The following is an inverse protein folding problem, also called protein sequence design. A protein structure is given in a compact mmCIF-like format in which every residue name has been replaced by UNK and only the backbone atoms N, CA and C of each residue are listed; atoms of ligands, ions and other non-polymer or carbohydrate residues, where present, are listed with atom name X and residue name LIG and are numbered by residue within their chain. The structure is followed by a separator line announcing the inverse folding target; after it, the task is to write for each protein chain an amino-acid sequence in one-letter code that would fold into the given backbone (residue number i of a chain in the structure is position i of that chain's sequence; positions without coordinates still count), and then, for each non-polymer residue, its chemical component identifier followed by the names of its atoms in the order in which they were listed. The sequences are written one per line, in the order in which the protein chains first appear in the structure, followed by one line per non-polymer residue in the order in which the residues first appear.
data_IF_903403160343
#
_entry.id   IF_903403160343
#
_cell.length_a   1.000
_cell.length_b   1.000
_cell.length_c   1.000
_cell.angle_alpha   90.00
_cell.angle_beta   90.00
_cell.angle_gamma   90.00
#
_symmetry.space_group_name_H-M   'P 1'
#
loop_
_entity.id
_entity.type
_entity.pdbx_description
1 polymer ?
#
# COMPACT_ATOMS: atom_id res chain seq x y z
N UNK A 1 -9.21 -4.97 -9.06
CA UNK A 1 -9.27 -4.93 -10.91
C UNK A 1 -8.72 -3.71 -11.29
N UNK A 2 -7.84 -3.72 -11.94
CA UNK A 2 -7.17 -2.96 -12.58
C UNK A 2 -7.99 -1.49 -13.27
N UNK A 3 -7.43 -0.87 -12.68
CA UNK A 3 -8.16 0.56 -13.48
C UNK A 3 -7.74 0.89 -15.00
N UNK A 4 -8.79 1.30 -16.26
CA UNK A 4 -8.29 1.08 -17.31
C UNK A 4 -7.13 2.34 -17.53
N UNK A 5 -7.09 3.06 -16.97
CA UNK A 5 -6.07 4.69 -16.63
C UNK A 5 -4.40 3.72 -16.57
N UNK A 6 -4.46 3.04 -15.52
CA UNK A 6 -3.59 2.24 -14.61
C UNK A 6 -2.81 1.36 -15.69
N UNK A 7 -3.09 1.30 -16.79
CA UNK A 7 -2.76 0.13 -17.87
C UNK A 7 -1.13 0.70 -18.23
N UNK A 8 -0.80 -0.47 -17.79
CA UNK A 8 0.92 -0.06 -18.90
C UNK A 8 1.76 -0.07 -17.38
N UNK A 9 1.31 1.29 -16.70
CA UNK A 9 2.06 1.73 -15.04
C UNK A 9 2.48 0.83 -14.23
N UNK A 10 1.50 0.19 -14.39
CA UNK A 10 2.36 -1.60 -12.86
C UNK A 10 3.03 -2.00 -13.79
N UNK A 11 3.20 -2.41 -14.87
CA UNK A 11 4.07 -3.49 -15.95
C UNK A 11 5.38 -2.90 -16.61
N UNK A 12 5.00 -1.21 -16.38
CA UNK A 12 6.00 -0.46 -16.69
C UNK A 12 7.79 -0.43 -16.48
N UNK A 13 8.76 -0.50 -16.89
CA UNK A 13 10.14 -0.79 -16.34
C UNK A 13 10.26 0.39 -15.50
N UNK A 14 10.07 1.58 -15.23
CA UNK A 14 10.14 2.57 -14.37
C UNK A 14 9.46 2.02 -13.00
N UNK A 15 8.56 1.59 -12.76
CA UNK A 15 7.35 1.11 -12.09
C UNK A 15 7.85 -0.27 -11.76
N UNK A 16 8.74 -1.26 -12.22
CA UNK A 16 8.82 -2.35 -11.85
C UNK A 16 10.73 -2.26 -11.04
N UNK A 17 11.07 -1.58 -11.20
CA UNK A 17 12.61 -1.09 -10.90
C UNK A 17 12.30 -0.21 -9.63
N UNK A 18 11.75 0.72 -9.68
CA UNK A 18 11.40 1.50 -8.51
C UNK A 18 10.89 0.40 -7.16
N UNK A 19 10.03 -0.26 -7.66
CA UNK A 19 9.00 -1.20 -6.83
C UNK A 19 10.40 -2.66 -6.13
N UNK A 20 11.46 -2.67 -7.04
CA UNK A 20 12.66 -3.65 -6.68
C UNK A 20 13.71 -3.18 -5.75
N UNK A 21 13.63 -1.88 -6.05
CA UNK A 21 14.44 -0.66 -5.23
C UNK A 21 14.43 -0.49 -4.07
N UNK A 22 12.89 -0.46 -3.79
CA UNK A 22 12.05 -0.05 -2.64
C UNK A 22 12.22 -1.28 -1.40
N UNK A 23 12.20 -2.38 -2.49
CA UNK A 23 11.67 -3.81 -1.70
C UNK A 23 13.11 -3.92 -0.85
N UNK A 24 14.40 -3.60 -1.92
CA UNK A 24 15.49 -3.97 -1.18
C UNK A 24 16.16 -2.95 -0.29
N UNK A 25 15.54 -2.09 -0.11
CA UNK A 25 15.92 -0.63 0.69
C UNK A 25 15.11 -1.49 2.18
N UNK A 26 13.97 -1.82 2.06
CA UNK A 26 13.29 -2.25 3.00
C UNK A 26 13.65 -3.28 3.11
N UNK A 27 15.04 -4.00 3.09
CA UNK A 27 14.95 -5.36 3.24
C UNK A 27 14.23 -6.58 3.06
N UNK A 28 13.31 -6.51 2.20
CA UNK A 28 11.96 -7.28 2.00
C UNK A 28 10.88 -7.52 3.77
N UNK A 29 11.40 -7.10 4.15
CA UNK A 29 10.72 -6.96 5.66
C UNK A 29 9.44 -5.86 5.79
N UNK A 30 7.96 -6.66 5.88
CA UNK A 30 6.86 -5.61 6.02
C UNK A 30 7.19 -4.37 7.35
N UNK A 31 6.89 -3.00 6.56
CA UNK A 31 7.31 -1.87 7.31
C UNK A 31 6.17 -1.65 8.35
N UNK A 32 5.01 -2.31 8.45
CA UNK A 32 4.37 -2.19 9.54
C UNK A 32 4.70 -3.21 10.47
N UNK A 33 4.74 -4.46 10.62
CA UNK A 33 5.56 -5.49 11.44
C UNK A 33 6.86 -4.86 12.10
N UNK A 34 7.59 -4.05 11.35
CA UNK A 34 8.72 -3.14 11.72
C UNK A 34 7.88 -2.06 12.84
N UNK A 35 7.41 -1.53 12.50
CA UNK A 35 6.82 -0.01 13.37
C UNK A 35 6.20 -1.09 14.93
N UNK A 36 5.38 -2.16 14.86
CA UNK A 36 4.73 -2.56 15.67
C UNK A 36 5.71 -3.32 16.21
N UNK A 37 7.03 -4.15 16.05
CA UNK A 37 8.02 -4.28 17.12
C UNK A 37 8.68 -3.03 17.60
N UNK A 38 8.58 -1.94 17.60
CA UNK A 38 9.24 -0.64 17.63
C UNK A 38 8.10 -0.08 18.78
N UNK A 39 6.81 -0.50 18.33
CA UNK A 39 6.04 -0.27 19.56
C UNK A 39 5.70 -1.11 20.58
N UNK A 40 6.27 -2.48 20.60
CA UNK A 40 6.69 -3.23 21.74
C UNK A 40 5.25 -4.30 21.83
N UNK A 41 4.70 -4.18 20.66
CA UNK A 41 3.58 -4.95 20.01
C UNK A 41 3.76 -6.25 19.19
N UNK A 42 4.72 -6.80 19.16
CA UNK A 42 4.79 -7.55 18.41
C UNK A 42 6.78 -7.89 18.73
N UNK A 43 6.63 -8.86 18.58
CA UNK A 43 8.19 -9.51 18.55
C UNK A 43 9.03 -9.74 16.94
N UNK A 44 10.24 -9.18 17.25
CA UNK A 44 11.12 -9.12 15.65
C UNK A 44 11.18 -10.65 15.30
N UNK A 45 11.12 -11.74 15.82
CA UNK A 45 11.24 -12.90 15.00
C UNK A 45 9.66 -12.96 14.73
N UNK A 46 8.50 -12.36 14.76
CA UNK A 46 7.35 -12.54 14.16
C UNK A 46 7.04 -11.52 13.18
N UNK A 47 8.23 -10.62 12.46
CA UNK A 47 7.95 -10.15 11.72
C UNK A 47 7.76 -10.58 10.00
N UNK A 48 6.64 -10.67 9.42
CA UNK A 48 6.57 -11.12 8.05
C UNK A 48 7.39 -10.81 7.24
N UNK A 49 7.51 -11.18 6.11
CA UNK A 49 8.22 -10.95 4.92
C UNK A 49 7.37 -9.83 4.34
N UNK A 50 7.67 -8.86 3.41
CA UNK A 50 7.29 -7.80 2.97
C UNK A 50 6.86 -8.62 1.36
N UNK A 51 5.44 -8.60 1.00
CA UNK A 51 5.17 -9.03 -0.29
C UNK A 51 4.27 -8.57 -1.13
N UNK A 52 4.09 -7.02 -1.05
CA UNK A 52 3.05 -6.14 -2.10
C UNK A 52 3.83 -4.47 -1.50
N UNK A 53 4.41 -3.78 -2.61
CA UNK A 53 4.75 -2.42 -2.31
C UNK A 53 3.67 -1.72 -2.96
N UNK A 54 3.39 -0.78 -1.94
CA UNK A 54 1.81 0.11 -2.39
C UNK A 54 2.12 1.76 -2.01
N UNK A 55 1.54 2.08 -3.01
CA UNK A 55 1.30 3.74 -2.53
C UNK A 55 0.40 3.95 -1.35
N UNK A 56 0.98 4.95 -0.69
CA UNK A 56 0.47 5.56 0.53
C UNK A 56 -0.54 6.46 0.29
N UNK A 57 -0.24 7.52 -1.15
CA UNK A 57 -1.40 8.12 -1.61
C UNK A 57 -1.58 7.50 -2.82
N UNK A 58 -2.72 7.42 -2.72
CA UNK A 58 -3.47 6.41 -3.55
C UNK A 58 -2.92 7.54 -5.08
N UNK A 59 -3.11 6.35 -6.08
CA UNK A 59 -2.83 6.81 -7.67
C UNK A 59 -4.38 7.21 -8.16
N UNK A 60 -3.94 8.29 -9.57
CA UNK A 60 -5.27 8.88 -9.38
C UNK A 60 -4.79 8.99 -11.23
N UNK A 61 -5.54 9.23 -12.19
CA UNK A 61 -5.56 10.08 -13.43
C UNK A 61 -4.31 10.86 -13.62
N UNK A 62 -4.60 11.92 -12.31
CA UNK A 62 -4.12 12.93 -12.36
C UNK A 62 -2.63 13.12 -11.79
N UNK A 63 -2.35 12.06 -10.72
CA UNK A 63 -1.01 11.79 -10.36
C UNK A 63 -0.30 10.84 -10.83
N UNK A 64 -0.30 9.86 -11.36
CA UNK A 64 0.06 8.32 -11.89
C UNK A 64 1.24 9.00 -13.21
N UNK A 65 0.99 9.87 -13.47
CA UNK A 65 2.25 9.87 -14.16
C UNK A 65 3.53 11.45 -13.41
N UNK A 66 3.09 11.82 -12.45
CA UNK A 66 4.12 12.51 -11.50
C UNK A 66 5.02 11.54 -10.98
N UNK A 67 6.45 11.61 -11.09
CA UNK A 67 6.99 10.70 -10.40
C UNK A 67 7.29 11.15 -8.94
N UNK A 68 7.21 12.10 -8.82
CA UNK A 68 7.14 12.99 -6.95
C UNK A 68 5.84 11.51 -6.28
N UNK A 69 5.09 10.96 -7.05
CA UNK A 69 4.03 10.69 -6.29
C UNK A 69 4.35 8.85 -6.85
N UNK A 70 4.20 8.73 -8.21
CA UNK A 70 3.66 7.34 -8.42
C UNK A 70 5.33 6.57 -8.28
N UNK A 71 6.53 7.29 -8.08
CA UNK A 71 7.86 6.77 -8.32
C UNK A 71 8.54 7.19 -7.04
N UNK A 72 7.84 7.96 -6.17
CA UNK A 72 8.65 8.34 -5.03
C UNK A 72 8.71 7.05 -4.04
N UNK A 73 9.90 6.58 -3.07
CA UNK A 73 9.93 6.10 -2.20
C UNK A 73 9.56 7.16 -0.95
N UNK A 74 8.95 8.19 -0.78
CA UNK A 74 8.46 8.77 0.23
C UNK A 74 6.71 8.43 0.21
N UNK A 75 6.54 8.19 -0.89
CA UNK A 75 5.03 7.41 -1.19
C UNK A 75 4.95 6.16 -1.63
N UNK A 76 5.61 5.22 -0.71
CA UNK A 76 5.52 3.40 -0.87
C UNK A 76 5.49 3.54 0.76
N UNK A 77 4.99 2.00 0.16
CA UNK A 77 4.55 1.16 1.74
C UNK A 77 5.45 -0.34 1.38
N UNK A 78 6.25 -1.03 1.80
CA UNK A 78 6.23 -2.26 2.06
C UNK A 78 5.23 -3.14 2.91
N UNK A 79 4.49 -4.04 2.68
CA UNK A 79 3.67 -4.04 3.56
C UNK A 79 3.66 -6.43 3.11
N UNK A 80 3.09 -6.80 4.36
CA UNK A 80 3.27 -8.20 4.41
C UNK A 80 1.46 -8.85 3.86
N UNK A 81 1.17 -9.62 3.69
CA UNK A 81 -0.23 -9.87 3.27
C UNK A 81 -1.09 -9.44 4.69
N UNK A 82 -0.54 -10.19 5.86
CA UNK A 82 -2.04 -9.34 7.09
C UNK A 82 -2.02 -7.93 6.92
N UNK A 83 -0.67 -6.93 6.74
CA UNK A 83 -1.25 -5.57 6.97
C UNK A 83 -1.68 -4.86 6.12
N UNK A 84 -1.50 -5.72 4.57
CA UNK A 84 -2.07 -5.34 3.32
C UNK A 84 -3.72 -5.18 3.48
N UNK A 85 -3.78 -6.49 4.07
CA UNK A 85 -5.81 -6.66 3.95
C UNK A 85 -6.18 -6.15 5.38
N UNK A 86 -5.23 -5.80 6.30
CA UNK A 86 -6.09 -4.62 7.34
C UNK A 86 -6.16 -3.32 6.41
N UNK A 87 -5.31 -2.79 5.32
CA UNK A 87 -5.48 -1.74 5.15
C UNK A 87 -6.89 -1.53 4.00
N UNK A 88 -6.71 -2.72 3.35
CA UNK A 88 -7.96 -2.54 2.27
C UNK A 88 -9.30 -2.64 3.10
N UNK A 89 -9.21 -3.22 4.53
CA UNK A 89 -10.27 -3.54 4.91
C UNK A 89 -10.88 -1.85 6.24
N UNK A 90 -9.89 -1.24 6.61
CA UNK A 90 -9.81 -0.16 7.12
C UNK A 90 -10.47 0.95 5.44
N UNK A 91 -10.30 0.36 4.73
CA UNK A 91 -10.14 1.52 3.14
C UNK A 91 -12.14 0.86 3.40
N UNK A 92 -12.35 -0.04 3.40
CA UNK A 92 -13.84 -1.10 3.10
C UNK A 92 -14.75 -0.11 4.53
N UNK A 93 -13.89 -0.08 5.44
CA UNK A 93 -14.71 0.72 6.47
C UNK A 93 -15.38 1.77 6.59
N UNK A 94 -14.51 2.83 5.85
CA UNK A 94 -14.69 3.79 5.17
C UNK A 94 -16.11 4.10 4.29
N UNK A 95 -16.73 2.92 4.06
CA UNK A 95 -18.06 2.83 3.36
C UNK A 95 -18.72 2.17 3.97
N UNK A 96 -19.61 2.30 4.79
CA UNK A 96 -20.55 2.12 5.61
C UNK A 96 -21.86 2.22 5.17
N UNK A 97 -23.02 1.63 5.37
CA UNK A 97 -24.04 1.55 5.20
C UNK A 97 -25.78 2.04 6.12
N UNK A 98 -26.08 3.22 5.88
CA UNK A 98 -27.14 3.73 6.70
C UNK A 98 -28.37 2.49 6.66
N UNK A 99 -29.04 2.89 8.02
CA UNK A 99 -30.14 1.96 8.48
C UNK A 99 -31.11 1.37 6.89
N UNK A 100 -30.84 2.25 6.02
CA UNK A 100 -31.63 1.74 4.93
C UNK A 100 -31.47 1.18 3.79
N UNK A 101 -29.45 0.92 3.98
CA UNK A 101 -28.71 0.06 3.12
C UNK A 101 -28.08 1.21 2.18
N UNK A 102 -28.05 2.30 2.59
CA UNK A 102 -27.49 3.34 1.42
C UNK A 102 -26.27 3.61 1.83
N UNK A 103 -25.17 3.44 0.64
CA UNK A 103 -23.80 3.59 0.78
C UNK A 103 -23.37 4.91 1.27
N UNK A 104 -22.72 5.14 2.69
CA UNK A 104 -22.20 5.81 3.01
C UNK A 104 -21.09 6.43 3.22
N UNK A 105 -20.29 7.48 2.85
CA UNK A 105 -18.79 7.08 3.11
C UNK A 105 -18.57 7.94 4.51
N UNK A 106 -17.79 7.14 5.32
CA UNK A 106 -17.45 7.55 5.95
C UNK A 106 -15.87 7.87 6.09
N UNK A 107 -15.51 9.17 6.24
CA UNK A 107 -14.26 10.07 6.54
C UNK A 107 -13.82 10.57 8.37
#
# INVERSE_FOLDING_TARGET
MAKEWTNGFYTSKEWRKTRDAYYRFQCGRCERCMAEVLAGVRRIEDINPGIIVHHKKELTPENINDPAVALSFDNLELLCDEHHNRQHKAKAKRYTFDAKGNLIESK
#
